data_IF_086005540815
#
_entry.id   IF_086005540815
#
_cell.length_a   1.000
_cell.length_b   1.000
_cell.length_c   1.000
_cell.angle_alpha   90.00
_cell.angle_beta   90.00
_cell.angle_gamma   90.00
#
_symmetry.space_group_name_H-M   'P 1'
#
loop_
_entity.id
_entity.type
_entity.pdbx_description
1 polymer ?
#
# COMPACT_ATOMS: atom_id res chain seq x y z
N UNK A 1 12.20 -0.60 -3.78
CA UNK A 1 11.11 -0.35 -4.61
C UNK A 1 10.20 0.71 -3.68
N UNK A 2 9.48 1.46 -4.98
CA UNK A 2 8.50 2.50 -3.53
C UNK A 2 7.25 2.61 -4.35
N UNK A 3 6.10 2.83 -3.35
CA UNK A 3 4.74 3.05 -3.55
C UNK A 3 4.49 4.22 -3.08
N UNK A 4 3.26 4.90 -3.37
CA UNK A 4 2.96 5.85 -2.62
C UNK A 4 1.37 5.56 -2.67
N UNK A 5 0.41 5.99 -1.12
CA UNK A 5 -0.58 5.77 -0.63
C UNK A 5 -1.07 7.24 -0.60
N UNK A 6 -2.47 7.62 -1.08
CA UNK A 6 -2.75 8.59 -1.21
C UNK A 6 -3.93 8.84 -0.66
N UNK A 7 -4.44 9.50 0.55
CA UNK A 7 -6.03 9.68 1.25
C UNK A 7 -6.36 11.11 0.32
N UNK A 8 -7.98 11.12 0.72
CA UNK A 8 -8.50 11.83 -0.04
C UNK A 8 -8.76 13.17 0.39
N UNK A 9 -7.72 13.55 1.73
CA UNK A 9 -7.60 14.30 2.71
C UNK A 9 -6.56 15.32 2.29
N UNK A 10 -5.51 14.69 1.08
CA UNK A 10 -4.55 15.41 0.28
C UNK A 10 -3.03 15.00 1.52
N UNK A 11 -2.94 13.73 2.30
CA UNK A 11 -2.19 13.81 3.07
C UNK A 11 -1.60 11.99 1.81
N UNK A 12 -0.41 12.18 1.96
CA UNK A 12 0.28 10.66 1.15
C UNK A 12 1.53 10.44 1.62
N UNK A 13 1.36 8.92 1.92
CA UNK A 13 2.70 8.08 2.46
C UNK A 13 3.33 7.25 1.56
N UNK A 14 4.86 7.85 1.44
CA UNK A 14 5.52 6.76 0.89
C UNK A 14 5.77 5.88 1.16
N UNK A 15 5.73 4.52 0.72
CA UNK A 15 6.19 2.84 1.42
C UNK A 15 7.28 2.68 0.42
N UNK A 16 8.62 2.10 0.99
CA UNK A 16 9.55 1.16 0.73
C UNK A 16 8.85 -0.10 0.78
N UNK A 17 9.25 -0.78 -0.38
CA UNK A 17 8.70 -2.49 -0.68
C UNK A 17 10.05 -3.16 -0.89
N UNK A 18 10.51 -3.91 0.21
CA UNK A 18 11.12 -4.94 0.37
C UNK A 18 11.28 -6.46 -0.17
N UNK A 19 11.70 -7.09 -1.22
CA UNK A 19 11.25 -8.30 -2.28
C UNK A 19 11.90 -9.23 -1.53
N UNK A 20 12.99 -8.76 -0.97
CA UNK A 20 13.96 -10.53 0.33
C UNK A 20 12.85 -11.34 0.51
N UNK A 21 11.69 -10.94 1.89
CA UNK A 21 11.41 -11.96 1.67
C UNK A 21 9.97 -12.53 1.16
N UNK A 22 9.37 -11.53 0.45
CA UNK A 22 8.10 -11.97 0.14
C UNK A 22 7.93 -11.63 -1.76
N UNK A 23 8.71 -11.78 -2.53
CA UNK A 23 9.05 -11.49 -3.73
C UNK A 23 7.63 -11.91 -4.58
N UNK A 24 6.71 -12.68 -4.45
CA UNK A 24 4.97 -12.81 -5.43
C UNK A 24 4.55 -11.95 -4.72
N UNK A 25 4.06 -11.96 -3.46
CA UNK A 25 3.56 -10.73 -2.95
C UNK A 25 3.57 -9.66 -3.33
N UNK A 26 4.97 -8.95 -3.29
CA UNK A 26 5.26 -8.00 -4.11
C UNK A 26 5.00 -7.58 -5.75
N UNK A 27 4.84 -9.11 -6.41
CA UNK A 27 5.09 -8.80 -8.05
C UNK A 27 3.51 -8.77 -7.70
N UNK A 28 2.55 -9.45 -7.06
CA UNK A 28 1.09 -9.16 -7.30
C UNK A 28 0.61 -7.83 -6.86
N UNK A 29 0.88 -7.36 -5.88
CA UNK A 29 0.44 -6.42 -5.62
C UNK A 29 1.24 -5.06 -6.78
N UNK A 30 1.87 -4.69 -7.14
CA UNK A 30 2.70 -3.45 -8.04
C UNK A 30 1.91 -3.81 -9.65
N UNK A 31 1.47 -5.56 -9.73
CA UNK A 31 1.00 -5.98 -10.99
C UNK A 31 -0.72 -5.30 -10.66
N UNK A 32 -1.47 -4.77 -9.63
CA UNK A 32 -2.53 -4.66 -9.59
C UNK A 32 -2.59 -3.31 -9.02
N UNK A 33 -1.08 -2.44 -8.88
CA UNK A 33 -1.73 -0.60 -9.10
C UNK A 33 -1.68 -0.27 -10.51
N UNK A 34 -2.76 1.12 -10.37
CA UNK A 34 -2.65 1.46 -9.68
C UNK A 34 -4.18 0.91 -8.97
N UNK A 35 -4.90 1.00 -7.62
CA UNK A 35 -6.12 0.64 -7.56
C UNK A 35 -6.70 1.84 -6.29
N UNK A 36 -7.86 1.86 -6.26
CA UNK A 36 -8.21 2.43 -5.05
C UNK A 36 -9.32 1.86 -3.88
N UNK A 37 -9.34 1.77 -2.68
CA UNK A 37 -10.25 1.17 -1.80
C UNK A 37 -10.38 1.94 -0.61
N UNK A 38 -11.53 1.34 0.42
CA UNK A 38 -12.06 2.12 1.27
C UNK A 38 -11.50 1.68 2.58
N UNK A 39 -10.31 2.89 3.27
CA UNK A 39 -9.97 2.74 4.64
C UNK A 39 -11.07 2.33 5.61
N UNK A 40 -10.82 0.83 6.76
CA UNK A 40 -10.93 0.73 7.43
C UNK A 40 -9.85 0.81 8.68
N UNK A 41 -10.52 0.92 9.79
CA UNK A 41 -9.74 1.09 11.28
C UNK A 41 -9.65 -0.09 12.07
N UNK A 42 -8.39 -0.88 12.71
CA UNK A 42 -8.33 -1.32 13.86
C UNK A 42 -7.73 -0.78 14.65
N UNK A 43 -8.37 -0.34 15.90
CA UNK A 43 -7.46 0.45 16.61
C UNK A 43 -6.43 1.56 16.20
N UNK A 44 -5.02 0.70 16.21
CA UNK A 44 -4.54 2.22 15.82
C UNK A 44 -3.61 1.56 14.48
N UNK A 45 -4.00 0.57 13.72
CA UNK A 45 -3.60 -0.62 12.30
C UNK A 45 -4.68 0.25 11.12
N UNK A 46 -4.10 0.65 9.93
CA UNK A 46 -5.15 1.39 8.74
C UNK A 46 -5.11 -0.06 7.99
N UNK A 47 -6.07 -0.52 7.51
CA UNK A 47 -6.52 -1.54 6.37
C UNK A 47 -7.61 -1.40 5.66
N UNK A 48 -7.40 -1.97 3.86
CA UNK A 48 -8.11 -1.51 2.61
C UNK A 48 -8.78 -2.70 2.64
#
# INVERSE_FOLDING_TARGET
MRIIISFESGISIECELNDKENPKTIKALLNSLPFESKVNLWGKEIYF
#
